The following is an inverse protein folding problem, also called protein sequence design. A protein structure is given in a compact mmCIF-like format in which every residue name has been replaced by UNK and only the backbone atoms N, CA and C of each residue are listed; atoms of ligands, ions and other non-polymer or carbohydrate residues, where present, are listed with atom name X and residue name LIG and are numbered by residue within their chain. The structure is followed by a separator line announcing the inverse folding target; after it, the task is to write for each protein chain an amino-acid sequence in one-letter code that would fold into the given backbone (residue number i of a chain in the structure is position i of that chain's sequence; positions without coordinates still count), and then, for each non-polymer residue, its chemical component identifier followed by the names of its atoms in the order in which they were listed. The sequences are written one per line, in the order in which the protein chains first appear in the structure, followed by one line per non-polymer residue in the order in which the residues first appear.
data_IF_868941930839
#
_entry.id   IF_868941930839
#
_cell.length_a   1.000
_cell.length_b   1.000
_cell.length_c   1.000
_cell.angle_alpha   90.00
_cell.angle_beta   90.00
_cell.angle_gamma   90.00
#
_symmetry.space_group_name_H-M   'P 1'
#
loop_
_entity.id
_entity.type
_entity.pdbx_description
1 polymer ?
#
# COMPACT_ATOMS: atom_id res chain seq x y z
N UNK A 1 0.62 -7.36 -18.55
CA UNK A 1 2.01 -7.03 -17.56
C UNK A 1 2.24 -8.52 -17.79
N UNK A 2 3.36 -8.80 -18.13
CA UNK A 2 4.18 -10.10 -17.31
C UNK A 2 5.50 -10.10 -16.71
N UNK A 3 4.98 -11.04 -15.65
CA UNK A 3 6.09 -11.51 -14.56
C UNK A 3 6.08 -12.95 -14.04
N UNK A 4 7.45 -13.11 -13.54
CA UNK A 4 7.13 -14.73 -12.68
C UNK A 4 8.22 -14.47 -12.01
N UNK A 5 7.68 -15.85 -11.22
CA UNK A 5 8.19 -16.12 -9.32
C UNK A 5 8.73 -17.56 -10.03
N UNK A 6 10.33 -17.30 -9.07
CA UNK A 6 11.02 -18.51 -9.22
C UNK A 6 11.29 -19.01 -8.26
N UNK A 7 11.20 -20.65 -7.72
CA UNK A 7 11.76 -21.29 -5.99
C UNK A 7 13.38 -21.01 -6.38
N UNK A 8 13.99 -20.73 -5.33
CA UNK A 8 15.03 -20.71 -5.08
C UNK A 8 15.56 -21.60 -4.40
N UNK A 9 15.37 -22.18 -2.86
CA UNK A 9 15.20 -22.65 -1.71
C UNK A 9 14.20 -22.66 -1.05
N UNK A 10 14.03 -23.62 -0.12
CA UNK A 10 13.00 -23.85 1.27
C UNK A 10 11.73 -23.25 0.69
N UNK A 11 11.44 -22.19 1.30
CA UNK A 11 9.92 -21.40 0.84
C UNK A 11 10.11 -20.32 0.16
N UNK A 12 11.85 -19.76 -0.25
CA UNK A 12 11.83 -18.32 -0.52
C UNK A 12 11.96 -18.36 -1.98
N UNK A 13 11.11 -17.76 -2.77
CA UNK A 13 11.21 -17.39 -4.10
C UNK A 13 11.49 -16.05 -4.88
N UNK A 14 12.33 -15.87 -5.65
CA UNK A 14 12.41 -14.73 -6.57
C UNK A 14 11.61 -14.20 -7.06
N UNK A 15 10.72 -13.50 -7.27
CA UNK A 15 9.76 -12.60 -7.98
C UNK A 15 10.93 -11.63 -8.83
N UNK A 16 9.88 -11.49 -10.41
CA UNK A 16 10.27 -10.83 -11.59
C UNK A 16 9.88 -9.93 -11.97
N UNK A 17 9.41 -8.34 -12.79
CA UNK A 17 8.55 -7.95 -12.75
C UNK A 17 8.95 -7.63 -14.01
N UNK A 18 8.14 -7.31 -14.99
CA UNK A 18 8.00 -6.94 -16.13
C UNK A 18 8.84 -5.50 -16.42
N UNK A 19 8.96 -4.61 -15.22
CA UNK A 19 10.00 -3.54 -15.48
C UNK A 19 11.32 -4.43 -15.39
N UNK A 20 11.76 -4.97 -15.09
CA UNK A 20 13.04 -5.99 -15.06
C UNK A 20 13.53 -5.35 -13.79
N UNK A 21 12.59 -5.44 -12.75
CA UNK A 21 13.34 -5.08 -11.09
C UNK A 21 12.61 -6.94 -10.27
N UNK A 22 14.13 -6.87 -9.80
CA UNK A 22 14.03 -8.69 -8.46
C UNK A 22 13.45 -8.19 -6.98
N UNK A 23 12.40 -9.03 -6.77
CA UNK A 23 12.48 -9.09 -5.25
C UNK A 23 11.93 -10.79 -5.12
N UNK A 24 12.29 -10.51 -3.56
CA UNK A 24 12.06 -12.05 -2.59
C UNK A 24 11.35 -11.89 -1.35
N UNK A 25 11.07 -13.34 -1.84
CA UNK A 25 9.25 -13.29 -1.24
C UNK A 25 9.98 -14.75 0.10
N UNK A 26 9.67 -14.51 1.05
CA UNK A 26 9.66 -15.87 2.04
C UNK A 26 8.13 -16.05 2.57
N UNK A 27 8.11 -17.57 2.26
CA UNK A 27 7.12 -18.42 2.95
C UNK A 27 7.16 -19.14 4.67
N UNK A 28 8.19 -18.81 5.32
CA UNK A 28 8.21 -19.03 6.48
C UNK A 28 8.08 -17.79 7.56
N UNK A 29 6.88 -17.74 7.18
CA UNK A 29 6.31 -16.35 8.04
C UNK A 29 7.22 -15.20 7.85
N UNK A 30 7.61 -14.67 6.54
CA UNK A 30 8.43 -13.04 6.32
C UNK A 30 10.04 -13.42 7.17
N UNK A 31 10.52 -14.54 7.30
CA UNK A 31 11.70 -15.09 7.66
C UNK A 31 13.06 -14.17 7.62
N UNK A 32 13.03 -14.26 5.80
CA UNK A 32 14.48 -13.75 5.37
C UNK A 32 13.89 -12.79 4.34
N UNK A 33 12.92 -12.21 4.37
CA UNK A 33 12.09 -11.84 2.88
C UNK A 33 10.85 -11.54 3.54
N UNK A 34 9.91 -10.14 3.14
CA UNK A 34 8.56 -10.24 3.42
C UNK A 34 7.47 -11.41 2.50
N UNK A 35 7.00 -11.96 3.15
CA UNK A 35 5.83 -12.84 3.00
C UNK A 35 5.21 -12.33 1.74
N UNK A 36 4.74 -13.51 0.96
CA UNK A 36 3.76 -12.30 -0.21
C UNK A 36 2.57 -11.84 0.46
N UNK A 37 1.76 -11.82 1.58
CA UNK A 37 0.77 -11.62 2.13
C UNK A 37 1.29 -10.11 2.61
N UNK A 38 2.83 -9.69 3.17
CA UNK A 38 3.11 -8.71 3.61
C UNK A 38 3.02 -7.68 2.04
N UNK A 39 3.78 -8.35 1.13
CA UNK A 39 3.84 -7.50 -0.07
C UNK A 39 2.74 -6.97 -0.46
N UNK A 40 1.79 -7.82 -0.45
CA UNK A 40 0.01 -7.82 -0.70
C UNK A 40 -0.43 -6.12 0.16
N UNK A 41 0.35 -6.42 1.43
CA UNK A 41 -0.32 -5.17 2.36
C UNK A 41 0.85 -3.80 1.40
N UNK A 42 1.70 -3.79 1.57
CA UNK A 42 2.80 -2.94 1.38
C UNK A 42 2.01 -2.17 0.07
N UNK A 43 2.05 -2.93 -0.72
CA UNK A 43 1.46 -3.00 -2.25
C UNK A 43 0.23 -1.95 -2.58
N UNK A 44 -0.61 -2.29 -1.42
CA UNK A 44 -1.85 -1.35 -1.09
C UNK A 44 -1.70 0.14 -0.98
N UNK A 45 -0.79 0.17 0.42
CA UNK A 45 -0.31 1.42 0.98
C UNK A 45 0.76 1.92 -0.64
N UNK A 46 1.51 1.38 -0.74
CA UNK A 46 2.57 2.00 -1.90
C UNK A 46 1.62 2.47 -3.20
N UNK A 47 0.84 1.94 -3.61
CA UNK A 47 -0.36 2.46 -4.99
C UNK A 47 -0.95 3.67 -3.94
N UNK A 48 -1.78 3.37 -3.00
CA UNK A 48 -2.29 4.58 -2.22
C UNK A 48 -1.51 6.14 -2.53
N UNK A 49 -0.48 5.70 -1.78
CA UNK A 49 0.50 6.90 -1.52
C UNK A 49 0.71 7.53 -2.17
N UNK A 50 1.12 6.92 -3.67
CA UNK A 50 1.43 7.25 -4.82
C UNK A 50 0.27 7.99 -5.55
N UNK A 51 -1.17 7.56 -5.30
CA UNK A 51 -2.01 8.66 -5.70
C UNK A 51 -2.17 9.88 -5.04
N UNK A 52 -1.95 9.66 -3.45
CA UNK A 52 -2.19 11.04 -2.41
C UNK A 52 -0.88 11.85 -3.16
N UNK A 53 0.05 11.79 -3.44
CA UNK A 53 1.23 12.60 -3.45
C UNK A 53 1.27 13.08 -5.02
N UNK A 54 0.63 12.65 -5.96
CA UNK A 54 0.46 12.76 -7.24
C UNK A 54 -1.06 14.13 -7.34
N UNK A 55 -2.03 13.41 -6.63
CA UNK A 55 -2.42 14.44 -6.83
C UNK A 55 -2.55 15.52 -5.49
N UNK A 56 -2.19 16.05 -4.58
CA UNK A 56 -1.56 17.15 -4.19
C UNK A 56 -0.74 17.75 -5.17
N UNK A 57 0.41 17.40 -5.44
CA UNK A 57 1.69 17.84 -6.54
C UNK A 57 0.74 18.74 -7.37
N UNK A 58 0.02 17.99 -8.24
CA UNK A 58 -1.25 18.46 -9.02
C UNK A 58 -1.99 19.39 -8.45
N UNK A 59 -2.73 19.72 -7.05
CA UNK A 59 -3.35 20.50 -7.28
C UNK A 59 -2.38 21.99 -6.62
N UNK A 60 -0.76 21.55 -6.54
CA UNK A 60 0.10 22.78 -6.27
C UNK A 60 0.35 23.26 -4.49
N UNK A 61 -0.08 21.59 -4.12
CA UNK A 61 0.40 21.76 -2.51
C UNK A 61 1.50 21.33 -2.25
N UNK A 62 1.99 22.50 -1.13
CA UNK A 62 3.46 21.97 -1.05
C UNK A 62 3.82 20.88 -0.21
N UNK A 63 3.62 19.26 -1.13
CA UNK A 63 4.06 18.25 -0.16
C UNK A 63 5.49 17.96 0.14
N UNK A 64 5.82 17.48 1.43
CA UNK A 64 7.28 17.61 1.31
C UNK A 64 7.70 15.35 1.98
N UNK A 65 6.36 15.72 2.76
CA UNK A 65 6.37 13.85 2.93
C UNK A 65 5.22 13.21 3.16
N UNK A 66 5.11 12.16 3.03
CA UNK A 66 4.13 11.00 2.57
C UNK A 66 4.28 9.52 3.39
N UNK A 67 4.02 9.41 4.25
CA UNK A 67 3.75 8.02 5.02
C UNK A 67 2.72 7.74 5.13
N UNK A 68 2.63 6.49 4.93
CA UNK A 68 1.37 5.18 5.41
C UNK A 68 1.43 4.12 6.50
N UNK A 69 1.03 3.95 7.02
CA UNK A 69 0.91 3.38 8.10
C UNK A 69 -0.62 2.08 8.35
N UNK A 70 0.17 1.22 8.08
CA UNK A 70 -0.70 -0.28 7.52
C UNK A 70 -1.08 -0.44 8.79
N UNK A 71 -1.79 -1.04 9.08
CA UNK A 71 -2.58 -2.37 10.05
C UNK A 71 -3.64 -2.99 9.20
N UNK A 72 -3.81 -4.31 10.13
CA UNK A 72 -4.52 -5.21 9.11
C UNK A 72 -4.97 -6.42 10.23
N UNK A 73 -5.85 -7.00 9.92
CA UNK A 73 -6.67 -8.49 10.61
C UNK A 73 -6.68 -9.46 9.29
N UNK A 74 -6.39 -10.44 9.93
CA UNK A 74 -6.45 -11.70 9.13
C UNK A 74 -7.60 -12.88 9.82
N UNK A 75 -8.06 -13.80 9.02
CA UNK A 75 -8.49 -14.95 9.72
C UNK A 75 -7.45 -15.85 10.44
N UNK A 76 -7.91 -16.06 11.86
CA UNK A 76 -6.87 -17.32 12.30
C UNK A 76 -6.44 -18.84 11.34
N UNK A 77 -7.86 -19.33 10.96
CA UNK A 77 -7.72 -20.43 10.23
C UNK A 77 -7.80 -20.27 8.78
N UNK A 78 -7.03 -21.21 8.14
CA UNK A 78 -6.85 -21.09 6.48
C UNK A 78 -8.09 -21.32 5.54
N UNK A 79 -8.37 -20.42 4.63
CA UNK A 79 -7.40 -19.62 3.99
C UNK A 79 -7.03 -18.32 5.15
N UNK A 80 -5.74 -17.57 5.50
CA UNK A 80 -5.79 -16.51 6.23
C UNK A 80 -5.93 -15.69 5.84
N UNK A 81 -7.14 -14.89 5.06
CA UNK A 81 -6.92 -14.17 3.86
C UNK A 81 -6.95 -12.66 4.99
N UNK A 82 -7.11 -11.43 4.44
CA UNK A 82 -6.98 -10.19 4.92
C UNK A 82 -8.64 -10.22 5.46
N UNK A 83 -9.43 -9.65 7.03
CA UNK A 83 -10.70 -9.51 6.98
C UNK A 83 -10.60 -8.28 6.73
N UNK A 84 -9.49 -7.37 7.39
CA UNK A 84 -9.92 -6.05 7.44
C UNK A 84 -8.64 -5.25 6.75
N UNK A 85 -8.29 -4.08 6.34
CA UNK A 85 -7.10 -3.42 6.49
C UNK A 85 -7.60 -2.01 6.61
N UNK A 86 -6.37 -0.96 7.36
CA UNK A 86 -6.54 0.31 7.48
C UNK A 86 -5.33 0.97 7.14
N UNK A 87 -5.17 2.20 6.25
CA UNK A 87 -4.66 2.84 5.67
C UNK A 87 -4.51 4.13 6.26
N UNK A 88 -3.64 4.53 7.20
CA UNK A 88 -3.25 6.07 8.10
C UNK A 88 -2.25 6.57 7.28
N UNK A 89 -2.59 7.74 6.61
CA UNK A 89 -1.77 8.82 5.98
C UNK A 89 -1.12 9.54 7.00
N UNK A 90 -0.08 9.69 6.61
CA UNK A 90 0.82 10.91 7.48
C UNK A 90 1.33 12.02 6.58
N UNK A 91 0.88 12.72 6.04
CA UNK A 91 0.93 13.84 5.11
C UNK A 91 1.83 15.28 5.48
N UNK A 92 3.27 15.33 5.13
CA UNK A 92 4.19 16.17 6.01
C UNK A 92 4.28 17.04 4.36
N UNK A 93 3.88 18.83 4.94
CA UNK A 93 4.15 19.77 3.77
C UNK A 93 4.14 21.25 4.70
N UNK A 94 4.19 22.15 3.57
CA UNK A 94 3.82 23.53 4.23
C UNK A 94 2.63 24.36 3.67
N UNK A 95 1.93 24.76 4.31
CA UNK A 95 0.61 25.37 4.35
C UNK A 95 -0.23 24.41 3.66
N UNK A 96 -0.29 23.06 3.96
CA UNK A 96 -1.00 22.03 2.86
C UNK A 96 -2.60 22.34 3.50
N UNK A 97 -3.37 22.19 2.64
CA UNK A 97 -5.06 22.47 2.94
C UNK A 97 -5.40 21.64 3.39
N UNK A 98 -6.05 21.22 4.23
CA UNK A 98 -6.67 20.03 5.14
C UNK A 98 -7.65 19.31 3.96
N UNK A 99 -8.72 20.42 3.61
CA UNK A 99 -9.77 19.69 2.61
C UNK A 99 -8.87 19.32 1.08
N UNK A 100 -7.62 19.79 0.71
CA UNK A 100 -6.99 19.29 -0.60
C UNK A 100 -6.44 17.71 0.08
N UNK A 101 -5.91 17.70 0.79
CA UNK A 101 -5.41 16.35 1.97
C UNK A 101 -6.22 15.41 1.79
N UNK A 102 -7.89 15.78 2.59
CA UNK A 102 -8.60 14.71 2.70
C UNK A 102 -8.85 14.61 1.76
N UNK A 103 -9.28 15.28 0.20
CA UNK A 103 -10.09 15.04 -1.15
C UNK A 103 -8.73 13.92 -1.74
N UNK A 104 -7.34 14.43 -1.27
CA UNK A 104 -6.69 13.46 -2.23
C UNK A 104 -6.57 11.85 -1.70
N UNK A 105 -7.27 11.65 0.04
CA UNK A 105 -7.01 10.34 0.37
C UNK A 105 -8.15 10.06 0.02
N UNK A 106 -9.35 10.70 -0.25
CA UNK A 106 -10.55 9.91 -0.57
C UNK A 106 -10.69 9.25 -1.89
N UNK A 107 -9.92 10.25 -3.31
CA UNK A 107 -10.25 9.71 -4.27
C UNK A 107 -8.97 8.88 -4.92
N UNK A 108 -7.74 8.35 -3.75
CA UNK A 108 -7.06 7.08 -3.68
C UNK A 108 -7.49 6.25 -3.38
N UNK A 109 -8.35 6.15 -2.28
CA UNK A 109 -8.61 4.67 -1.33
C UNK A 109 -10.30 4.55 -2.49
N UNK A 110 -10.69 5.21 -2.80
CA UNK A 110 -12.31 4.74 -3.28
C UNK A 110 -11.89 4.95 -5.03
N UNK A 111 -11.22 5.37 -5.69
CA UNK A 111 -11.40 5.44 -7.10
C UNK A 111 -10.26 5.76 -8.00
N UNK A 112 -9.03 5.80 -7.21
CA UNK A 112 -7.50 5.19 -8.22
C UNK A 112 -7.12 3.82 -8.05
N UNK A 113 -6.80 4.07 -6.69
CA UNK A 113 -5.70 2.68 -6.51
C UNK A 113 -6.52 1.18 -6.68
N UNK A 114 -5.95 1.14 -7.90
CA UNK A 114 -6.28 -0.49 -8.08
C UNK A 114 -5.82 -1.63 -7.35
N UNK A 115 -5.24 -1.45 -7.01
CA UNK A 115 -4.39 -2.19 -5.48
C UNK A 115 -5.55 -2.45 -4.23
N UNK A 116 -6.18 -1.19 -3.89
CA UNK A 116 -7.28 -0.72 -3.03
C UNK A 116 -8.31 -1.62 -3.22
N UNK A 117 -8.74 -1.07 -4.87
CA UNK A 117 -10.11 -1.44 -5.50
C UNK A 117 -10.35 -2.86 -5.79
N UNK A 118 -9.40 -3.70 -6.10
CA UNK A 118 -9.02 -4.81 -5.88
C UNK A 118 -9.76 -5.96 -4.50
N UNK A 119 -9.31 -5.30 -3.70
CA UNK A 119 -8.76 -5.77 -2.55
C UNK A 119 -10.26 -5.66 -1.56
N UNK A 120 -11.10 -4.75 -1.77
CA UNK A 120 -12.07 -4.44 -1.12
C UNK A 120 -13.18 -4.99 -1.57
N UNK A 121 -13.22 -5.82 -2.67
CA UNK A 121 -14.13 -7.05 -2.84
C UNK A 121 -14.56 -7.78 -1.75
N UNK A 122 -13.40 -8.18 -1.37
CA UNK A 122 -12.96 -9.55 -0.41
C UNK A 122 -12.51 -8.99 1.47
N UNK A 123 -12.57 -7.44 1.63
CA UNK A 123 -11.46 -7.37 2.55
C UNK A 123 -12.16 -5.80 2.77
N UNK A 124 -12.41 -5.28 4.23
CA UNK A 124 -13.12 -4.55 5.00
C UNK A 124 -11.89 -3.35 4.60
N UNK A 125 -11.75 -2.21 3.68
CA UNK A 125 -10.57 -1.41 3.93
C UNK A 125 -11.07 0.13 4.25
N UNK A 126 -10.42 0.49 5.55
CA UNK A 126 -10.82 1.75 6.07
C UNK A 126 -9.13 2.95 5.62
N UNK A 127 -9.74 4.18 5.54
CA UNK A 127 -8.49 4.99 5.74
C UNK A 127 -8.73 6.47 6.75
N UNK A 128 -7.65 6.43 7.25
CA UNK A 128 -7.65 8.16 7.85
C UNK A 128 -6.64 8.57 7.31
N UNK A 129 -6.07 10.09 7.56
CA UNK A 129 -5.55 10.64 7.41
C UNK A 129 -4.84 11.93 8.85
N UNK A 130 -3.64 11.87 8.76
CA UNK A 130 -3.13 13.44 9.61
C UNK A 130 -1.93 14.40 8.85
N UNK A 131 -1.99 15.77 8.94
CA UNK A 131 -1.31 16.44 8.64
C UNK A 131 -0.29 16.98 9.34
N UNK A 132 0.64 16.95 8.79
CA UNK A 132 2.07 17.31 9.66
C UNK A 132 2.62 18.50 8.89
N UNK A 133 3.09 19.92 9.84
CA UNK A 133 4.16 20.97 9.38
C UNK A 133 5.25 20.26 8.74
N UNK A 134 5.70 20.97 7.56
CA UNK A 134 7.67 20.81 7.47
C UNK A 134 8.31 21.71 8.25
#
# INVERSE_FOLDING_TARGET
MQARVKWVEGLTFLGESASGHQILMDGNSGDKAPSPMEMVLMAAGGCSAIDVVSILQKARQDVVDCEVKLTSERREEAPRLFTHINLHFIVTGRDLKDAAVARAVDLSAEKYCSVALMLEKAVNITHSYEVVAA
#
